data_IF_326036808605
#
_entry.id   IF_326036808605
#
_cell.length_a   1.000
_cell.length_b   1.000
_cell.length_c   1.000
_cell.angle_alpha   90.00
_cell.angle_beta   90.00
_cell.angle_gamma   90.00
#
_symmetry.space_group_name_H-M   'P 1'
#
loop_
_entity.id
_entity.type
_entity.pdbx_description
1 polymer ?
#
# COMPACT_ATOMS: atom_id res chain seq x y z
N UNK A 1 -32.91 47.22 31.87
CA UNK A 1 -31.75 47.71 30.94
C UNK A 1 -30.88 46.70 32.38
N UNK A 2 -29.32 46.22 31.84
CA UNK A 2 -28.91 45.82 30.69
C UNK A 2 -28.89 44.83 30.60
N UNK A 3 -28.58 43.97 29.54
CA UNK A 3 -28.14 42.14 28.90
C UNK A 3 -26.67 42.52 28.40
N UNK A 4 -26.02 41.71 29.18
CA UNK A 4 -24.62 41.57 28.47
C UNK A 4 -24.63 40.43 28.31
N UNK A 5 -24.55 40.30 26.55
CA UNK A 5 -24.18 39.68 25.66
C UNK A 5 -22.53 39.53 25.67
N UNK A 6 -22.05 37.94 26.44
CA UNK A 6 -21.09 37.72 26.06
C UNK A 6 -21.06 36.81 24.95
N UNK A 7 -20.63 37.84 23.44
CA UNK A 7 -19.97 37.05 22.54
C UNK A 7 -18.74 36.02 22.53
N UNK A 8 -18.38 34.82 22.85
CA UNK A 8 -17.41 34.28 23.16
C UNK A 8 -17.23 33.66 21.46
N UNK A 9 -16.72 34.39 20.43
CA UNK A 9 -15.83 34.11 19.20
C UNK A 9 -14.71 32.46 19.64
N UNK A 10 -15.33 31.64 20.36
CA UNK A 10 -14.61 30.73 19.78
C UNK A 10 -13.95 30.22 18.14
N UNK A 11 -12.32 29.87 18.73
CA UNK A 11 -12.32 29.57 17.47
C UNK A 11 -12.41 28.16 17.49
N UNK A 12 -13.29 27.68 16.37
CA UNK A 12 -13.40 26.65 15.81
C UNK A 12 -12.01 26.08 15.39
N UNK A 13 -11.33 25.39 16.22
CA UNK A 13 -10.27 24.62 15.54
C UNK A 13 -10.99 23.53 14.82
N UNK A 14 -10.09 23.43 13.34
CA UNK A 14 -10.99 23.01 12.05
C UNK A 14 -10.16 21.19 12.74
N UNK A 15 -11.35 20.46 13.49
CA UNK A 15 -10.75 18.88 13.77
C UNK A 15 -11.28 18.93 12.45
N UNK A 16 -9.98 18.00 11.61
CA UNK A 16 -10.68 17.29 10.07
C UNK A 16 -11.74 16.36 10.67
N UNK A 17 -13.14 16.42 9.67
CA UNK A 17 -14.07 15.45 9.79
C UNK A 17 -13.45 14.63 9.18
N UNK A 18 -13.01 13.60 10.04
CA UNK A 18 -12.78 12.50 9.00
C UNK A 18 -14.67 11.82 9.13
N UNK A 19 -14.76 11.85 7.64
CA UNK A 19 -16.07 11.34 7.50
C UNK A 19 -16.37 9.80 8.19
N UNK A 20 -17.53 10.22 8.64
CA UNK A 20 -17.46 8.81 10.09
C UNK A 20 -18.38 7.67 8.77
N UNK A 21 -17.39 6.06 8.82
CA UNK A 21 -17.45 5.56 7.83
C UNK A 21 -19.15 5.29 7.20
N UNK A 22 -19.53 5.32 6.21
CA UNK A 22 -21.01 4.61 5.84
C UNK A 22 -20.94 3.74 4.52
N UNK A 23 -21.73 2.65 5.05
CA UNK A 23 -21.66 1.20 4.78
C UNK A 23 -22.71 1.61 3.47
N UNK A 24 -22.20 0.51 2.15
CA UNK A 24 -21.56 -0.22 1.77
C UNK A 24 -20.85 0.93 0.91
N UNK A 25 -19.56 1.02 1.14
CA UNK A 25 -18.41 2.20 0.59
C UNK A 25 -17.67 1.26 -0.75
N UNK A 26 -17.55 2.22 -1.86
CA UNK A 26 -16.96 1.69 -3.31
C UNK A 26 -15.53 1.25 -2.50
N UNK A 27 -14.79 1.76 -1.67
CA UNK A 27 -13.55 1.24 -1.24
C UNK A 27 -13.71 0.26 -0.43
N UNK A 28 -14.61 -0.82 -0.11
CA UNK A 28 -15.10 -1.27 0.94
C UNK A 28 -13.93 -2.95 0.26
N UNK A 29 -13.69 -2.92 -0.65
CA UNK A 29 -13.24 -4.30 -1.46
C UNK A 29 -11.48 -4.06 -1.22
N UNK A 30 -10.95 -3.00 -1.32
CA UNK A 30 -9.97 -2.67 -1.31
C UNK A 30 -9.22 -2.86 0.23
N UNK A 31 -10.17 -2.49 1.21
CA UNK A 31 -10.21 -2.36 2.61
C UNK A 31 -9.87 -4.02 3.03
N UNK A 32 -10.52 -4.54 2.64
CA UNK A 32 -10.84 -6.25 2.57
C UNK A 32 -9.53 -6.96 2.26
N UNK A 33 -8.94 -6.25 0.87
CA UNK A 33 -7.66 -6.76 0.63
C UNK A 33 -6.45 -6.07 1.15
N UNK A 34 -6.33 -5.38 1.97
CA UNK A 34 -5.74 -4.58 2.72
C UNK A 34 -5.79 -5.45 4.25
N UNK A 35 -6.45 -5.59 4.83
CA UNK A 35 -6.66 -6.40 6.39
C UNK A 35 -6.93 -7.70 6.54
N UNK A 36 -7.65 -8.39 5.18
CA UNK A 36 -7.49 -9.63 5.38
C UNK A 36 -7.08 -10.67 4.89
N UNK A 37 -5.55 -10.62 5.42
CA UNK A 37 -4.74 -11.18 4.78
C UNK A 37 -4.59 -12.93 5.56
N UNK A 38 -4.41 -13.55 6.36
CA UNK A 38 -5.29 -14.40 7.13
C UNK A 38 -6.28 -14.82 8.12
N UNK A 39 -6.27 -16.39 8.21
CA UNK A 39 -7.61 -17.09 9.06
C UNK A 39 -8.89 -17.07 8.09
N UNK A 40 -9.92 -16.76 9.09
CA UNK A 40 -11.39 -17.00 8.18
C UNK A 40 -11.92 -15.84 7.47
N UNK A 41 -11.89 -16.00 6.23
CA UNK A 41 -12.57 -15.47 5.17
C UNK A 41 -11.78 -14.54 4.76
N UNK A 42 -10.18 -14.79 4.75
CA UNK A 42 -8.77 -14.52 3.80
C UNK A 42 -8.96 -14.11 2.47
N UNK A 43 -8.81 -12.79 2.26
CA UNK A 43 -8.40 -12.80 0.52
C UNK A 43 -7.01 -13.17 0.56
N UNK A 44 -6.01 -13.13 1.22
CA UNK A 44 -4.26 -13.36 1.06
C UNK A 44 -4.01 -12.12 0.34
N UNK A 45 -3.95 -11.27 0.31
CA UNK A 45 -3.27 -10.48 -0.88
C UNK A 45 -1.72 -11.04 -0.54
N UNK A 46 -1.27 -10.58 0.48
CA UNK A 46 -0.01 -11.28 1.08
C UNK A 46 0.61 -12.20 0.29
N UNK A 47 -0.01 -13.56 -0.10
CA UNK A 47 0.24 -14.48 -0.75
C UNK A 47 1.17 -14.03 -1.51
N UNK A 48 1.08 -13.31 -2.42
CA UNK A 48 2.11 -12.92 -3.37
C UNK A 48 3.47 -12.48 -3.24
N UNK A 49 3.89 -12.17 -2.03
CA UNK A 49 5.40 -11.71 -1.14
C UNK A 49 5.67 -12.60 0.60
N UNK A 50 4.77 -13.77 0.57
CA UNK A 50 5.58 -14.65 1.81
C UNK A 50 5.79 -15.71 0.83
N UNK A 51 7.19 -16.36 1.46
CA UNK A 51 8.49 -15.64 2.43
C UNK A 51 8.06 -14.07 1.72
N UNK A 52 9.25 -13.05 2.51
CA UNK A 52 9.80 -11.54 2.06
C UNK A 52 11.00 -12.07 1.18
N UNK A 53 11.70 -13.33 1.15
CA UNK A 53 12.76 -13.91 0.57
C UNK A 53 12.69 -14.47 -0.91
N UNK A 54 13.15 -15.26 -1.55
CA UNK A 54 13.05 -15.75 -3.23
C UNK A 54 11.06 -16.52 -3.20
N UNK A 55 11.28 -15.76 -4.00
CA UNK A 55 9.45 -16.37 -4.66
C UNK A 55 9.36 -17.55 -5.08
N UNK A 56 8.28 -18.16 -5.31
CA UNK A 56 7.49 -19.51 -6.23
C UNK A 56 8.25 -19.20 -7.65
N UNK A 57 8.35 -17.74 -8.18
CA UNK A 57 8.36 -17.44 -9.40
C UNK A 57 9.33 -17.41 -10.46
N UNK A 58 10.49 -17.53 -9.49
CA UNK A 58 11.77 -18.61 -10.23
C UNK A 58 12.87 -18.24 -9.43
N UNK A 59 13.98 -18.83 -10.11
CA UNK A 59 15.57 -18.37 -9.14
C UNK A 59 15.82 -17.23 -9.74
N UNK A 60 16.26 -16.37 -7.95
CA UNK A 60 16.45 -15.13 -8.13
C UNK A 60 15.73 -13.78 -8.44
N UNK A 61 14.19 -14.54 -7.82
CA UNK A 61 12.98 -13.72 -8.36
C UNK A 61 12.66 -13.10 -6.52
N UNK A 62 12.79 -11.71 -6.56
CA UNK A 62 12.29 -11.63 -5.02
C UNK A 62 10.72 -10.52 -5.35
N UNK A 63 9.52 -10.95 -5.16
CA UNK A 63 8.30 -10.32 -5.05
C UNK A 63 8.19 -9.36 -4.28
N UNK A 64 8.66 -8.88 -3.58
CA UNK A 64 8.71 -7.77 -2.10
C UNK A 64 9.03 -6.63 -3.02
N UNK A 65 10.09 -6.95 -3.13
CA UNK A 65 10.97 -5.94 -4.38
C UNK A 65 10.34 -5.60 -5.29
N UNK A 66 9.98 -6.78 -6.43
CA UNK A 66 9.55 -6.51 -7.88
C UNK A 66 8.06 -5.82 -7.83
N UNK A 67 7.47 -5.71 -6.24
CA UNK A 67 6.42 -4.97 -6.23
C UNK A 67 6.42 -3.39 -5.75
N UNK A 68 7.79 -3.40 -5.10
CA UNK A 68 8.24 -2.09 -4.81
C UNK A 68 8.98 -1.04 -6.04
N UNK A 69 9.44 -2.01 -6.51
CA UNK A 69 10.00 -1.78 -7.74
C UNK A 69 8.70 -1.15 -8.79
N UNK A 70 7.99 -1.93 -9.20
CA UNK A 70 6.86 -1.54 -9.99
C UNK A 70 6.42 -0.15 -9.67
N UNK A 71 5.61 0.07 -8.14
CA UNK A 71 5.51 1.05 -7.76
C UNK A 71 6.18 2.50 -7.76
N UNK A 72 7.57 2.50 -7.73
CA UNK A 72 7.82 3.68 -7.99
C UNK A 72 8.38 3.89 -9.42
N UNK A 73 8.78 2.57 -10.47
CA UNK A 73 8.25 3.09 -11.70
C UNK A 73 7.54 3.42 -12.52
N UNK A 74 5.74 3.14 -11.76
CA UNK A 74 5.03 3.36 -12.49
C UNK A 74 4.59 5.34 -11.90
N UNK A 75 5.33 5.73 -10.66
CA UNK A 75 4.73 6.77 -10.35
C UNK A 75 6.34 7.81 -10.57
N UNK A 76 7.31 7.47 -10.97
CA UNK A 76 8.62 8.42 -11.50
C UNK A 76 8.80 9.02 -12.26
N UNK A 77 7.70 8.86 -13.36
CA UNK A 77 7.82 9.49 -14.79
C UNK A 77 6.73 10.62 -14.58
N UNK A 78 6.14 11.14 -12.85
CA UNK A 78 5.10 12.39 -12.75
C UNK A 78 6.06 13.65 -12.69
N UNK A 79 5.18 14.47 -13.48
CA UNK A 79 5.20 15.96 -13.24
C UNK A 79 4.99 16.66 -12.75
N UNK A 80 5.10 17.53 -11.87
CA UNK A 80 4.15 18.21 -10.22
C UNK A 80 3.90 19.38 -11.22
N UNK A 81 4.16 19.91 -12.26
CA UNK A 81 4.26 21.29 -13.02
C UNK A 81 3.00 20.95 -13.77
N UNK A 82 3.49 20.03 -14.65
CA UNK A 82 2.20 19.69 -15.81
C UNK A 82 0.82 19.12 -15.30
N UNK A 83 1.13 18.28 -14.32
CA UNK A 83 0.43 17.31 -13.65
C UNK A 83 -0.16 16.03 -14.37
N UNK A 84 1.22 15.52 -14.63
CA UNK A 84 0.76 14.12 -15.51
C UNK A 84 1.83 13.28 -15.08
N UNK A 85 1.46 11.67 -15.23
CA UNK A 85 2.36 10.92 -14.63
C UNK A 85 1.96 10.50 -13.21
N UNK A 86 2.55 9.72 -12.60
CA UNK A 86 2.57 9.16 -11.31
C UNK A 86 2.01 7.82 -11.15
N UNK A 87 1.55 7.37 -9.84
CA UNK A 87 0.88 6.54 -9.58
C UNK A 87 -0.70 6.26 -10.48
N UNK A 88 -0.57 5.46 -11.47
CA UNK A 88 -1.95 5.48 -12.50
C UNK A 88 -2.09 4.11 -13.02
N UNK A 89 -0.68 3.29 -13.02
CA UNK A 89 -0.46 2.11 -13.64
C UNK A 89 -0.46 2.15 -14.97
N UNK A 90 0.23 3.18 -15.41
CA UNK A 90 0.21 3.54 -17.11
C UNK A 90 1.94 2.66 -17.11
N UNK A 91 2.37 2.04 -16.51
CA UNK A 91 3.46 0.84 -16.38
C UNK A 91 2.61 -0.10 -17.09
N UNK A 92 1.69 -0.36 -17.52
CA UNK A 92 1.21 -1.55 -17.80
C UNK A 92 1.38 -1.48 -19.79
N UNK A 93 1.50 -0.03 -19.88
CA UNK A 93 1.72 -0.20 -21.58
C UNK A 93 3.37 0.85 -21.72
N UNK A 94 4.02 0.00 -20.83
CA UNK A 94 5.95 0.22 -20.92
C UNK A 94 7.16 -0.56 -20.61
N UNK A 95 5.92 -1.57 -20.72
CA UNK A 95 7.38 -2.82 -20.13
C UNK A 95 7.91 -3.26 -20.70
N UNK A 96 8.44 -2.75 -22.00
CA UNK A 96 9.30 -2.30 -23.33
C UNK A 96 9.86 -1.75 -23.48
N UNK A 97 9.75 -0.73 -22.29
CA UNK A 97 10.93 0.45 -22.86
C UNK A 97 12.44 0.40 -21.91
N UNK A 98 13.36 0.57 -22.48
CA UNK A 98 14.50 0.57 -22.26
C UNK A 98 14.92 1.02 -20.21
N UNK A 99 14.33 1.70 -19.82
CA UNK A 99 14.15 2.25 -18.68
C UNK A 99 13.20 0.96 -17.45
N UNK A 100 12.76 0.19 -18.20
CA UNK A 100 11.71 -0.86 -17.63
C UNK A 100 12.51 -2.09 -17.44
N UNK A 101 13.62 -2.40 -18.08
CA UNK A 101 14.18 -3.91 -18.15
C UNK A 101 13.81 -4.92 -16.90
N UNK A 102 13.40 -6.42 -17.27
CA UNK A 102 13.29 -7.46 -16.64
C UNK A 102 11.69 -8.00 -16.33
N UNK A 103 11.80 -8.53 -15.73
CA UNK A 103 10.13 -9.54 -15.23
C UNK A 103 9.04 -8.73 -14.31
N UNK A 104 10.02 -8.04 -13.65
CA UNK A 104 8.56 -7.29 -12.65
C UNK A 104 7.44 -6.91 -12.51
N UNK A 105 7.56 -6.31 -13.74
CA UNK A 105 5.89 -5.07 -14.18
C UNK A 105 4.84 -6.73 -14.67
N UNK A 106 5.14 -7.31 -15.31
CA UNK A 106 4.08 -8.29 -15.90
C UNK A 106 4.40 -9.36 -15.00
N UNK A 107 5.11 -9.61 -13.57
CA UNK A 107 4.94 -10.32 -12.88
C UNK A 107 3.77 -9.88 -11.54
N UNK A 108 4.09 -8.56 -11.94
CA UNK A 108 3.21 -7.83 -10.53
C UNK A 108 1.83 -7.66 -11.08
N UNK A 109 1.63 -7.57 -12.38
CA UNK A 109 -0.13 -7.90 -12.80
C UNK A 109 -0.42 -9.40 -12.88
N UNK A 110 1.00 -10.12 -13.32
CA UNK A 110 -0.08 -11.24 -13.21
C UNK A 110 -0.67 -11.69 -12.00
N UNK A 111 0.06 -11.47 -10.57
CA UNK A 111 -0.54 -11.31 -9.06
C UNK A 111 -1.85 -10.59 -8.89
N UNK A 112 -1.72 -9.24 -9.41
CA UNK A 112 -2.91 -8.55 -8.92
C UNK A 112 -4.14 -8.32 -10.08
N UNK A 113 -4.05 -9.14 -11.33
CA UNK A 113 -4.80 -9.43 -12.25
C UNK A 113 -6.24 -9.88 -11.49
N UNK A 114 -5.91 -11.16 -10.58
CA UNK A 114 -6.74 -12.25 -9.75
C UNK A 114 -7.73 -10.78 -8.59
N UNK A 115 -7.36 -9.68 -8.37
CA UNK A 115 -7.81 -8.99 -7.56
C UNK A 115 -8.47 -7.38 -8.11
N UNK A 116 -7.87 -7.32 -9.28
CA UNK A 116 -8.76 -6.70 -10.24
C UNK A 116 -10.03 -6.20 -10.63
N UNK A 117 -10.52 -5.08 -10.45
CA UNK A 117 -12.46 -5.23 -10.77
C UNK A 117 -12.98 -3.65 -10.75
N UNK A 118 -14.40 -3.82 -10.58
CA UNK A 118 -14.89 -2.31 -10.85
C UNK A 118 -14.51 -1.98 -9.60
N UNK A 119 -14.64 -2.15 -8.41
CA UNK A 119 -13.85 -1.75 -6.77
C UNK A 119 -12.65 -1.58 -6.33
N UNK A 120 -11.39 -2.10 -7.35
CA UNK A 120 -9.77 -2.28 -7.44
C UNK A 120 -9.49 -1.96 -8.70
N UNK A 121 -9.05 -0.90 -8.68
CA UNK A 121 -8.38 -0.19 -10.27
C UNK A 121 -6.98 -0.45 -9.81
N UNK A 122 -6.26 -0.89 -11.08
CA UNK A 122 -4.70 -1.43 -11.23
C UNK A 122 -3.60 -0.86 -10.10
N UNK A 123 -4.04 0.71 -10.72
CA UNK A 123 -2.90 1.76 -9.67
C UNK A 123 -3.00 1.55 -7.90
N UNK A 124 -4.53 1.38 -7.82
CA UNK A 124 -5.00 0.75 -6.06
C UNK A 124 -4.08 -0.27 -5.89
N UNK A 125 -4.16 -1.50 -6.82
CA UNK A 125 -3.32 -2.51 -6.47
C UNK A 125 -2.19 -2.31 -6.54
N UNK A 126 -1.42 -1.67 -7.17
CA UNK A 126 -0.01 -1.53 -7.02
C UNK A 126 0.24 -0.78 -6.15
N UNK A 127 -0.09 0.41 -5.65
CA UNK A 127 -0.40 0.73 -4.02
C UNK A 127 -0.02 -0.09 -2.61
N UNK A 128 -1.32 -1.06 -3.12
CA UNK A 128 -1.86 -2.10 -1.97
C UNK A 128 -0.16 -3.00 -1.70
N UNK A 129 0.33 -3.34 -3.42
CA UNK A 129 1.25 -4.36 -3.03
C UNK A 129 2.56 -3.71 -2.93
N UNK A 130 2.58 -2.64 -2.62
CA UNK A 130 4.42 -1.52 -1.87
C UNK A 130 3.80 -1.68 -0.50
N UNK A 131 2.64 -1.38 -0.17
CA UNK A 131 2.16 -1.74 1.39
C UNK A 131 2.07 -2.80 2.50
N UNK A 132 1.67 -3.90 1.52
CA UNK A 132 1.90 -5.48 1.46
C UNK A 132 3.01 -6.09 1.64
N UNK A 133 4.34 -5.58 0.81
CA UNK A 133 5.32 -5.77 0.44
C UNK A 133 6.20 -5.53 1.75
N UNK A 134 6.64 -4.70 1.71
CA UNK A 134 7.35 -3.77 3.14
C UNK A 134 6.52 -4.01 4.28
N UNK A 135 5.52 -4.11 4.50
CA UNK A 135 4.42 -4.24 5.64
C UNK A 135 4.74 -6.33 6.31
N UNK A 136 5.21 -7.32 5.33
CA UNK A 136 5.21 -8.32 5.17
C UNK A 136 6.60 -8.31 5.29
N UNK A 137 8.06 -7.95 5.15
CA UNK A 137 9.11 -8.00 5.23
C UNK A 137 9.53 -7.11 6.92
N UNK A 138 8.21 -7.39 7.64
CA UNK A 138 8.99 -6.42 8.72
C UNK A 138 8.80 -4.76 8.59
N UNK A 139 8.38 -3.86 7.59
CA UNK A 139 8.69 -2.55 7.17
C UNK A 139 7.47 -1.98 8.20
N UNK A 140 7.86 -0.78 8.20
CA UNK A 140 6.54 0.32 8.76
C UNK A 140 5.16 0.52 8.04
N UNK A 141 4.44 0.86 8.60
CA UNK A 141 3.22 0.85 8.84
C UNK A 141 3.10 1.99 7.54
N UNK A 142 2.73 2.12 6.28
CA UNK A 142 2.51 2.89 5.58
C UNK A 142 1.09 3.00 5.56
N UNK A 143 0.13 4.29 5.32
CA UNK A 143 -0.75 4.86 5.05
C UNK A 143 -1.29 4.17 3.77
N UNK A 144 -2.68 3.59 3.42
CA UNK A 144 -2.78 3.05 2.19
C UNK A 144 -4.42 4.21 2.11
N UNK A 145 -3.89 4.92 1.06
CA UNK A 145 -4.89 5.50 0.60
C UNK A 145 -5.56 5.23 -0.56
N UNK A 146 -6.68 5.11 -1.42
CA UNK A 146 -7.44 4.53 -2.21
C UNK A 146 -8.19 5.56 -3.22
N UNK A 147 -8.18 5.24 -3.95
CA UNK A 147 -9.00 5.83 -5.62
C UNK A 147 -8.25 6.29 -6.49
N UNK A 148 -7.50 5.66 -6.70
CA UNK A 148 -6.69 5.66 -8.16
C UNK A 148 -7.31 5.36 -9.50
N UNK A 149 -7.20 6.41 -10.58
CA UNK A 149 -7.96 5.70 -11.31
C UNK A 149 -6.71 5.30 -12.59
N UNK A 150 -6.80 4.10 -13.27
CA UNK A 150 -6.41 4.15 -14.41
C UNK A 150 -5.80 4.31 -15.46
N UNK A 151 -4.76 4.84 -15.64
CA UNK A 151 -4.07 5.23 -17.20
C UNK A 151 -5.01 4.51 -18.13
N UNK A 152 -4.87 4.92 -19.34
CA UNK A 152 -5.86 4.48 -20.66
C UNK A 152 -4.69 4.70 -21.39
N UNK A 153 -3.29 4.96 -21.66
CA UNK A 153 -2.06 5.46 -22.22
C UNK A 153 -1.22 4.98 -21.65
N UNK A 154 0.29 4.89 -21.95
CA UNK A 154 1.65 4.88 -21.20
C UNK A 154 1.54 6.53 -20.87
N UNK A 155 2.46 6.80 -19.96
CA UNK A 155 2.93 8.46 -19.38
C UNK A 155 4.63 8.39 -20.24
N UNK A 156 4.68 9.80 -19.53
CA UNK A 156 5.82 10.41 -19.82
C UNK A 156 7.22 9.16 -19.96
N UNK A 157 8.20 9.14 -20.76
CA UNK A 157 9.35 8.81 -20.13
C UNK A 157 10.21 9.46 -19.03
N UNK A 158 11.15 8.56 -18.94
CA UNK A 158 12.34 9.19 -17.72
C UNK A 158 12.56 8.59 -16.49
N UNK A 159 12.13 7.20 -16.43
CA UNK A 159 12.40 6.19 -15.35
C UNK A 159 13.80 6.41 -15.12
N UNK A 160 14.75 6.62 -13.88
CA UNK A 160 16.07 7.15 -13.40
C UNK A 160 16.54 5.37 -13.77
N UNK A 161 17.95 6.08 -14.98
CA UNK A 161 18.78 4.61 -14.95
C UNK A 161 20.18 4.77 -14.08
N UNK A 162 20.33 3.76 -13.73
CA UNK A 162 21.91 3.31 -13.04
C UNK A 162 23.36 4.21 -13.41
N UNK A 163 22.90 4.74 -14.94
CA UNK A 163 24.30 4.86 -15.78
C UNK A 163 24.58 6.79 -15.72
N UNK A 164 22.94 7.01 -15.22
CA UNK A 164 22.52 8.63 -15.16
C UNK A 164 23.53 9.39 -14.11
N UNK A 165 24.14 10.73 -14.34
CA UNK A 165 24.64 11.57 -13.03
C UNK A 165 23.60 12.00 -12.00
N UNK A 166 24.33 12.39 -11.30
CA UNK A 166 23.55 12.93 -9.62
C UNK A 166 22.37 14.30 -10.25
N UNK A 167 23.19 14.64 -11.28
CA UNK A 167 22.34 15.98 -11.57
C UNK A 167 21.00 15.79 -12.48
N UNK A 168 20.89 15.12 -13.23
CA UNK A 168 19.70 13.81 -13.93
C UNK A 168 18.88 13.77 -12.52
N UNK A 169 19.59 12.45 -11.72
CA UNK A 169 18.79 12.25 -11.15
C UNK A 169 18.22 13.28 -9.80
N UNK A 170 18.73 14.12 -9.20
CA UNK A 170 18.33 15.33 -8.80
C UNK A 170 16.94 15.92 -9.49
N UNK A 171 17.55 15.96 -10.90
CA UNK A 171 16.54 16.78 -11.75
C UNK A 171 15.07 15.70 -11.72
N UNK A 172 15.28 14.73 -11.95
CA UNK A 172 13.96 13.60 -11.71
C UNK A 172 13.00 13.61 -10.68
N UNK A 173 13.58 13.66 -9.32
CA UNK A 173 12.81 13.54 -8.15
C UNK A 173 12.30 14.86 -7.75
N UNK A 174 12.89 15.92 -8.56
CA UNK A 174 12.20 17.35 -7.96
C UNK A 174 11.09 17.62 -9.01
N UNK A 175 11.13 17.17 -10.29
CA UNK A 175 10.39 17.04 -11.59
C UNK A 175 8.99 16.26 -10.77
N UNK A 176 8.79 15.33 -10.43
CA UNK A 176 7.87 14.70 -9.20
C UNK A 176 7.68 14.89 -8.06
N UNK A 177 7.90 16.39 -7.09
CA UNK A 177 8.16 17.14 -6.10
C UNK A 177 8.95 16.43 -5.17
N UNK A 178 10.01 15.97 -5.21
CA UNK A 178 11.21 15.10 -4.38
C UNK A 178 11.93 15.76 -4.39
N UNK A 179 12.54 16.34 -3.16
CA UNK A 179 14.02 16.78 -2.78
C UNK A 179 14.87 15.91 -2.90
N UNK A 180 16.89 16.38 -2.81
CA UNK A 180 17.46 15.42 -2.69
C UNK A 180 17.28 14.74 -1.42
N UNK A 181 16.83 15.00 -0.08
CA UNK A 181 16.96 14.28 1.05
C UNK A 181 15.71 13.12 0.63
N UNK A 182 14.64 14.02 0.15
CA UNK A 182 13.72 12.65 -0.55
C UNK A 182 14.00 11.56 -1.80
N UNK A 183 14.98 11.81 -2.48
CA UNK A 183 15.53 11.20 -2.87
C UNK A 183 16.30 9.75 -2.70
N UNK A 184 17.38 10.08 -1.44
CA UNK A 184 18.52 9.91 -0.24
C UNK A 184 17.26 8.69 0.08
N UNK A 185 16.58 9.09 0.95
CA UNK A 185 15.44 8.03 1.67
C UNK A 185 14.54 7.24 0.85
N UNK A 186 14.23 7.71 -0.41
CA UNK A 186 13.20 6.93 -1.37
C UNK A 186 14.18 5.36 -1.91
N UNK A 187 15.26 5.98 -2.28
CA UNK A 187 16.21 5.45 -3.13
C UNK A 187 16.93 3.78 -1.32
N UNK A 188 16.89 4.35 -0.05
CA UNK A 188 18.00 4.03 0.44
C UNK A 188 16.53 2.56 1.09
N UNK A 189 15.22 3.34 1.10
CA UNK A 189 13.97 2.71 1.84
C UNK A 189 13.49 1.45 0.41
N UNK A 190 13.74 2.04 -0.64
CA UNK A 190 13.50 0.96 -1.91
C UNK A 190 14.56 -0.13 -1.86
N UNK A 191 15.77 0.01 -1.78
CA UNK A 191 17.05 -0.80 -1.72
C UNK A 191 17.10 -1.34 -0.60
N UNK A 192 16.55 -1.61 0.64
CA UNK A 192 16.36 -2.44 1.23
C UNK A 192 15.80 -3.63 1.33
N UNK A 193 15.15 -3.73 0.05
CA UNK A 193 14.85 -5.13 -0.44
C UNK A 193 15.30 -5.36 -1.83
N UNK A 194 15.69 -6.60 -2.16
CA UNK A 194 15.98 -7.12 -3.97
C UNK A 194 17.61 -6.89 -3.89
N UNK A 195 17.63 -6.72 -5.40
CA UNK A 195 19.08 -6.81 -6.35
C UNK A 195 19.23 -6.21 -7.19
N UNK A 196 20.13 -6.61 -7.85
CA UNK A 196 19.94 -6.84 -9.62
C UNK A 196 20.18 -8.01 -10.09
N UNK A 197 19.62 -7.94 -11.02
CA UNK A 197 19.52 -9.15 -11.67
C UNK A 197 20.61 -9.02 -12.89
N UNK A 198 21.41 -10.66 -13.27
CA UNK A 198 22.41 -10.56 -14.06
C UNK A 198 22.24 -10.60 -15.33
N UNK A 199 20.89 -11.08 -15.60
CA UNK A 199 20.41 -11.37 -16.92
C UNK A 199 20.25 -10.43 -17.77
N UNK A 200 19.63 -8.94 -16.48
CA UNK A 200 18.83 -7.88 -16.84
C UNK A 200 20.16 -7.05 -17.08
N UNK A 201 21.00 -7.10 -16.45
CA UNK A 201 21.97 -6.28 -16.28
C UNK A 201 23.64 -6.77 -16.11
N UNK A 202 23.99 -7.56 -17.05
CA UNK A 202 25.25 -7.92 -16.97
C UNK A 202 26.19 -7.65 -16.36
N UNK A 203 26.27 -6.20 -17.46
CA UNK A 203 27.52 -4.99 -16.90
C UNK A 203 27.33 -4.25 -15.58
N UNK A 204 26.57 -4.69 -14.76
CA UNK A 204 26.68 -4.61 -13.68
C UNK A 204 27.16 -5.36 -12.43
N UNK A 205 26.29 -6.85 -13.09
CA UNK A 205 26.90 -8.13 -11.97
C UNK A 205 27.63 -8.71 -12.44
N UNK A 206 28.68 -8.30 -13.62
CA UNK A 206 29.64 -9.06 -14.35
C UNK A 206 29.10 -10.86 -14.81
N UNK A 207 27.79 -10.89 -14.64
CA UNK A 207 27.42 -12.49 -14.66
C UNK A 207 25.70 -12.21 -15.40
N UNK A 208 25.92 -13.17 -16.70
CA UNK A 208 24.48 -12.36 -17.32
C UNK A 208 23.67 -13.81 -17.12
N UNK A 209 24.14 -14.93 -16.08
CA UNK A 209 22.97 -16.25 -15.70
C UNK A 209 21.62 -15.66 -15.51
N UNK A 210 20.42 -16.55 -15.78
CA UNK A 210 19.55 -16.22 -15.22
C UNK A 210 19.11 -16.36 -13.95
N UNK A 211 20.20 -16.83 -13.49
CA UNK A 211 20.13 -17.24 -11.80
C UNK A 211 20.81 -16.66 -10.76
N UNK A 212 21.34 -15.22 -11.93
CA UNK A 212 22.59 -14.46 -10.61
C UNK A 212 21.50 -13.38 -10.63
N UNK A 213 21.63 -13.15 -9.26
CA UNK A 213 20.64 -12.01 -8.66
C UNK A 213 21.47 -11.67 -7.51
N UNK A 214 22.63 -9.99 -7.45
CA UNK A 214 23.02 -9.70 -6.61
C UNK A 214 22.58 -9.15 -5.78
N UNK A 215 22.10 -8.79 -4.67
CA UNK A 215 21.37 -8.74 -3.28
C UNK A 215 22.10 -7.10 -3.11
N UNK A 216 21.42 -5.96 -2.97
CA UNK A 216 21.71 -4.70 -2.13
C UNK A 216 22.59 -4.76 -0.82
N UNK A 217 21.70 -5.70 -0.14
CA UNK A 217 22.63 -5.84 1.20
C UNK A 217 22.97 -7.56 1.48
N UNK A 218 24.28 -7.65 1.97
CA UNK A 218 24.77 -8.81 2.85
C UNK A 218 24.02 -9.54 3.63
N UNK A 219 24.45 -11.18 3.38
CA UNK A 219 24.15 -12.10 4.48
C UNK A 219 22.38 -12.32 4.10
N UNK A 220 21.84 -12.03 5.52
CA UNK A 220 20.55 -12.52 4.97
C UNK A 220 19.08 -11.25 5.39
N UNK A 221 20.40 -10.24 5.19
CA UNK A 221 19.04 -8.42 5.72
C UNK A 221 18.34 -8.54 4.44
N UNK A 222 18.64 -9.12 3.41
CA UNK A 222 17.45 -9.11 2.18
C UNK A 222 16.38 -9.75 2.57
N UNK A 223 15.91 -10.40 3.62
CA UNK A 223 14.77 -10.87 3.89
C UNK A 223 13.95 -10.57 4.68
N UNK A 224 14.49 -8.87 4.96
CA UNK A 224 13.85 -8.43 5.92
C UNK A 224 13.53 -6.85 5.53
N UNK A 225 13.05 -6.30 6.06
CA UNK A 225 13.12 -4.65 5.10
C UNK A 225 13.52 -4.16 6.80
N UNK A 226 15.09 -3.97 6.67
CA UNK A 226 16.05 -3.26 7.68
C UNK A 226 16.58 -1.96 7.02
N UNK A 227 17.64 -1.58 8.15
CA UNK A 227 18.39 -0.32 7.50
C UNK A 227 20.03 -0.86 7.03
N UNK A 228 20.48 -2.10 6.83
CA UNK A 228 21.03 -2.97 6.64
C UNK A 228 22.19 -2.34 4.92
N UNK A 229 21.11 -1.45 4.24
CA UNK A 229 21.83 -0.88 3.02
C UNK A 229 22.53 0.07 3.56
N UNK A 230 21.95 1.19 4.37
CA UNK A 230 22.36 2.41 4.88
C UNK A 230 23.84 2.01 6.17
N UNK A 231 23.63 0.95 7.05
CA UNK A 231 24.79 0.89 7.58
C UNK A 231 25.74 0.18 6.94
N UNK A 232 25.83 -0.90 5.98
CA UNK A 232 26.56 -1.55 5.44
C UNK A 232 27.40 -0.71 4.09
N UNK A 233 26.77 0.71 4.01
CA UNK A 233 26.87 1.84 3.37
C UNK A 233 27.88 2.86 3.99
N UNK A 234 27.74 3.24 5.19
CA UNK A 234 28.15 3.73 5.89
C UNK A 234 30.16 3.28 6.51
N UNK A 235 29.58 2.21 6.67
CA UNK A 235 31.05 1.11 7.50
C UNK A 235 31.92 0.93 6.58
N UNK A 236 31.42 0.93 5.15
CA UNK A 236 31.93 0.58 3.49
C UNK A 236 32.35 -0.96 3.68
N UNK A 237 31.58 -1.97 4.55
CA UNK A 237 30.89 -3.00 4.30
C UNK A 237 30.13 -3.55 3.02
N UNK A 238 29.65 -2.83 2.37
CA UNK A 238 28.27 -3.21 1.79
C UNK A 238 28.86 -4.05 0.41
N UNK A 239 28.33 -5.13 0.16
CA UNK A 239 28.59 -5.16 -1.34
C UNK A 239 27.90 -5.19 -2.81
N UNK A 240 26.61 -3.98 -2.28
CA UNK A 240 25.78 -3.59 -3.41
C UNK A 240 26.10 -3.00 -4.50
N UNK A 241 25.73 -4.05 -5.64
CA UNK A 241 27.07 -3.72 -6.96
C UNK A 241 26.16 -2.10 -7.58
N UNK A 242 25.60 -1.43 -7.08
CA UNK A 242 24.91 0.08 -6.99
C UNK A 242 25.91 1.26 -6.09
N UNK A 243 26.83 0.65 -5.11
CA UNK A 243 27.41 1.22 -4.53
C UNK A 243 28.78 0.99 -4.59
N UNK A 244 29.35 0.10 -4.74
CA UNK A 244 30.78 -0.18 -5.21
C UNK A 244 30.88 -1.08 -6.44
N UNK A 245 29.99 -1.37 -7.34
CA UNK A 245 30.35 -2.05 -8.49
C UNK A 245 31.72 -1.45 -8.87
N UNK A 246 32.63 -2.42 -9.84
CA UNK A 246 33.39 -2.24 -10.77
C UNK A 246 33.49 -0.74 -11.50
N UNK A 247 32.62 -0.53 -12.22
CA UNK A 247 32.28 0.43 -13.19
C UNK A 247 31.38 1.58 -12.75
N UNK A 248 31.95 2.59 -11.80
CA UNK A 248 31.55 3.69 -11.42
C UNK A 248 30.23 4.51 -11.74
N UNK A 249 30.25 4.63 -13.52
CA UNK A 249 29.18 4.66 -14.14
C UNK A 249 28.02 4.85 -13.48
N UNK A 250 27.93 3.00 -13.62
CA UNK A 250 26.94 2.63 -13.15
C UNK A 250 26.31 2.86 -11.22
N UNK A 251 27.44 3.01 -10.55
CA UNK A 251 27.38 3.35 -9.32
C UNK A 251 26.16 4.43 -9.26
N UNK A 252 25.04 4.03 -9.61
CA UNK A 252 23.94 5.27 -9.08
C UNK A 252 23.33 5.18 -7.59
N UNK A 253 23.54 3.97 -6.78
CA UNK A 253 23.23 4.74 -4.69
C UNK A 253 24.42 5.11 -4.44
N UNK A 254 25.77 4.92 -4.64
CA UNK A 254 26.85 5.57 -4.14
C UNK A 254 26.30 7.40 -4.18
N UNK A 255 26.28 7.35 -5.60
CA UNK A 255 26.13 8.84 -6.26
C UNK A 255 24.81 9.81 -5.34
N UNK A 256 23.56 8.52 -5.15
CA UNK A 256 22.40 9.32 -4.48
C UNK A 256 22.59 9.09 -3.25
N UNK A 257 23.53 8.08 -2.45
CA UNK A 257 23.69 8.07 -1.11
C UNK A 257 24.49 9.61 -0.46
N UNK A 258 25.59 9.78 -1.19
CA UNK A 258 26.18 10.83 -1.40
C UNK A 258 26.13 12.48 -1.73
N UNK A 259 24.74 12.60 -2.01
CA UNK A 259 23.88 13.34 -2.55
C UNK A 259 23.70 14.90 -1.76
N UNK A 260 23.43 14.62 -0.22
CA UNK A 260 23.76 15.89 0.84
C UNK A 260 24.95 15.54 1.65
N UNK A 261 26.13 15.13 1.12
CA UNK A 261 26.81 14.60 1.63
C UNK A 261 26.59 13.38 2.92
N UNK A 262 26.05 12.64 2.73
CA UNK A 262 25.69 11.58 3.55
C UNK A 262 24.41 11.97 4.77
N UNK A 263 24.46 12.90 4.55
CA UNK A 263 23.55 14.05 6.23
C UNK A 263 22.39 12.70 6.16
N UNK A 264 21.46 12.42 5.00
CA UNK A 264 20.58 11.61 5.35
C UNK A 264 20.80 10.21 5.79
N UNK A 265 21.85 9.69 4.92
CA UNK A 265 22.11 8.34 5.36
C UNK A 265 22.65 8.41 7.02
N UNK A 266 23.57 9.06 7.37
CA UNK A 266 23.54 9.43 8.87
C UNK A 266 22.64 9.24 9.82
N UNK A 267 21.32 9.92 9.09
CA UNK A 267 20.12 9.82 10.05
C UNK A 267 19.19 8.52 9.93
N UNK A 268 19.54 8.45 8.89
CA UNK A 268 18.61 6.85 8.51
C UNK A 268 19.74 5.38 9.13
N UNK A 269 20.78 5.94 9.56
CA UNK A 269 21.31 4.44 10.69
C UNK A 269 20.83 4.65 12.00
N UNK A 270 19.63 5.03 12.23
CA UNK A 270 18.87 4.59 13.46
C UNK A 270 18.22 3.87 12.99
N UNK A 271 17.61 2.67 13.42
CA UNK A 271 16.36 1.49 13.45
C UNK A 271 14.89 2.38 12.94
N UNK A 272 14.49 2.98 14.10
CA UNK A 272 13.77 3.46 14.04
C UNK A 272 13.46 4.60 13.66
N UNK A 273 14.61 5.57 13.00
CA UNK A 273 14.55 6.71 12.42
C UNK A 273 14.22 6.35 10.80
N UNK A 274 15.33 5.11 10.15
CA UNK A 274 14.95 4.48 8.87
C UNK A 274 13.08 3.92 8.94
N UNK A 275 12.76 2.85 10.33
CA UNK A 275 11.19 3.02 10.18
C UNK A 275 10.39 4.02 9.59
N UNK A 276 10.36 4.91 10.79
CA UNK A 276 9.37 6.30 10.67
C UNK A 276 9.45 7.08 8.86
N UNK A 277 10.84 7.37 8.31
CA UNK A 277 11.18 7.91 7.70
C UNK A 277 10.59 7.35 6.15
N UNK A 278 10.63 5.57 6.11
CA UNK A 278 10.57 4.84 4.99
C UNK A 278 8.99 5.25 5.16
N UNK A 279 8.35 4.86 6.63
CA UNK A 279 6.74 5.02 6.18
C UNK A 279 6.27 6.15 5.51
N UNK A 280 7.23 7.42 6.13
CA UNK A 280 6.42 8.76 5.34
C UNK A 280 7.09 8.58 3.55
N UNK A 281 8.01 8.61 3.24
CA UNK A 281 8.76 8.62 1.84
C UNK A 281 7.95 7.57 0.98
N UNK A 282 7.39 6.33 1.65
CA UNK A 282 6.98 5.60 0.87
C UNK A 282 5.63 5.47 0.66
N UNK A 283 4.93 6.01 1.58
CA UNK A 283 3.18 6.69 1.55
C UNK A 283 3.49 7.84 0.35
N UNK A 284 3.96 9.18 0.41
CA UNK A 284 4.07 10.31 -0.45
C UNK A 284 4.49 9.36 -1.90
N UNK A 285 5.08 8.43 -2.16
CA UNK A 285 5.41 7.29 -3.29
C UNK A 285 4.31 6.93 -3.82
N UNK A 286 3.43 5.76 -3.26
CA UNK A 286 2.40 5.71 -3.68
C UNK A 286 0.95 6.68 -3.99
N UNK A 287 1.32 8.19 -3.18
CA UNK A 287 -0.05 8.99 -2.88
C UNK A 287 0.30 10.29 -3.94
N UNK A 288 1.67 9.95 -5.24
CA UNK A 288 2.07 10.67 -5.75
C UNK A 288 1.04 10.78 -6.92
N UNK A 289 0.16 11.34 -8.00
CA UNK A 289 -0.88 10.81 -8.61
C UNK A 289 -1.33 11.59 -9.85
N UNK A 290 -1.67 11.63 -10.84
CA UNK A 290 -2.26 12.96 -11.85
C UNK A 290 -3.01 13.64 -10.98
N UNK A 291 -2.89 15.00 -11.75
CA UNK A 291 -3.22 15.90 -11.48
C UNK A 291 -5.36 16.01 -11.63
N UNK A 292 -5.34 14.75 -12.64
CA UNK A 292 -6.63 14.50 -13.20
C UNK A 292 -7.51 13.55 -12.43
N UNK A 293 -6.67 12.84 -11.11
CA UNK A 293 -7.02 11.69 -10.39
C UNK A 293 -7.79 12.47 -9.47
N UNK A 294 -8.99 12.47 -9.27
CA UNK A 294 -9.49 12.86 -7.37
C UNK A 294 -8.84 12.55 -6.61
N UNK A 295 -9.12 13.27 -5.15
CA UNK A 295 -8.44 13.14 -3.92
C UNK A 295 -8.66 11.97 -3.50
N UNK A 296 -7.37 11.36 -3.31
CA UNK A 296 -7.62 10.42 -2.31
C UNK A 296 -8.00 9.75 -1.17
N UNK A 297 -9.11 8.70 -0.97
CA UNK A 297 -9.19 8.56 0.61
C UNK A 297 -8.66 8.00 1.24
N UNK A 298 -9.03 8.56 2.27
CA UNK A 298 -7.76 8.07 3.45
C UNK A 298 -8.85 7.44 4.86
N UNK A 299 -9.84 7.37 4.72
CA UNK A 299 -11.16 6.48 5.64
C UNK A 299 -10.29 5.06 6.20
N UNK A 300 -9.87 4.09 5.73
CA UNK A 300 -8.77 3.59 6.16
C UNK A 300 -7.17 3.11 5.80
N UNK A 301 -6.91 4.14 5.80
CA UNK A 301 -5.42 4.35 5.20
C UNK A 301 -4.71 3.97 6.39
N UNK A 302 -4.58 3.99 7.73
CA UNK A 302 -4.41 4.00 8.86
C UNK A 302 -4.47 2.76 10.01
N UNK A 303 -6.06 2.67 9.60
CA UNK A 303 -6.70 1.65 10.60
C UNK A 303 -7.88 0.60 9.76
N UNK A 304 -8.20 -0.51 10.43
CA UNK A 304 -9.31 -0.58 10.13
C UNK A 304 -10.64 -0.15 10.23
N UNK A 305 -11.87 -0.27 9.30
CA UNK A 305 -13.16 -0.32 9.30
C UNK A 305 -13.27 -1.48 10.78
N UNK A 306 -13.90 -0.44 11.67
CA UNK A 306 -14.28 -1.07 13.22
C UNK A 306 -15.46 -2.21 13.04
N UNK A 307 -16.64 -1.37 12.79
CA UNK A 307 -17.51 -3.06 12.44
C UNK A 307 -18.21 -2.73 10.61
N UNK A 308 -18.14 -4.02 9.85
CA UNK A 308 -18.05 -4.02 8.89
C UNK A 308 -19.51 -5.28 8.43
N UNK A 309 -21.05 -4.99 8.12
CA UNK A 309 -21.64 -5.75 7.48
C UNK A 309 -21.14 -6.39 5.90
N UNK A 310 -21.40 -7.50 6.02
CA UNK A 310 -21.38 -8.32 4.70
C UNK A 310 -23.02 -9.11 4.58
N UNK A 311 -23.62 -8.59 3.33
CA UNK A 311 -24.68 -9.37 3.39
C UNK A 311 -24.38 -10.29 2.07
N UNK A 312 -24.81 -11.34 2.23
CA UNK A 312 -24.63 -12.90 1.79
C UNK A 312 -25.93 -13.35 0.40
N UNK A 313 -27.26 -12.67 1.35
CA UNK A 313 -28.24 -12.54 0.55
C UNK A 313 -29.40 -12.10 1.32
N UNK A 314 -30.45 -11.16 0.43
CA UNK A 314 -31.48 -10.62 0.69
C UNK A 314 -32.83 -10.74 -0.34
N UNK A 315 -33.59 -11.43 0.34
CA UNK A 315 -34.57 -11.87 -0.58
C UNK A 315 -35.79 -12.07 0.28
N UNK A 316 -37.41 -11.60 -0.53
CA UNK A 316 -38.32 -11.74 -0.51
C UNK A 316 -38.80 -13.44 0.04
N UNK A 317 -38.99 -14.01 1.12
CA UNK A 317 -39.27 -15.11 1.30
C UNK A 317 -40.93 -15.59 1.10
N UNK A 318 -41.77 -14.38 1.20
CA UNK A 318 -43.13 -14.10 0.79
C UNK A 318 -43.82 -12.80 0.96
N UNK A 319 -45.06 -12.77 0.38
CA UNK A 319 -45.21 -11.10 0.18
C UNK A 319 -45.68 -9.98 1.42
N UNK A 320 -44.66 -10.67 2.93
CA UNK A 320 -45.04 -10.25 3.80
C UNK A 320 -43.49 -10.24 5.14
N UNK A 321 -42.51 -11.03 4.50
CA UNK A 321 -41.48 -11.49 4.92
C UNK A 321 -40.54 -11.30 4.14
N UNK A 322 -38.96 -10.53 4.34
CA UNK A 322 -37.72 -10.80 3.96
C UNK A 322 -36.89 -11.96 4.79
N UNK A 323 -36.01 -12.31 4.09
CA UNK A 323 -35.07 -13.03 4.82
C UNK A 323 -33.43 -12.29 4.44
N UNK A 324 -33.07 -12.02 5.13
CA UNK A 324 -31.53 -11.64 5.55
C UNK A 324 -30.30 -12.36 6.09
N UNK A 325 -29.39 -12.80 5.31
CA UNK A 325 -28.50 -13.58 5.94
C UNK A 325 -27.21 -13.12 5.16
N UNK A 326 -26.04 -13.15 6.06
CA UNK A 326 -24.84 -12.72 5.75
C UNK A 326 -23.77 -12.50 7.33
N UNK A 327 -23.44 -11.69 7.55
CA UNK A 327 -22.06 -11.92 8.20
C UNK A 327 -21.80 -10.49 8.93
N UNK A 328 -20.64 -10.08 9.98
CA UNK A 328 -20.56 -9.10 10.31
C UNK A 328 -19.13 -9.11 11.33
N UNK A 329 -18.62 -8.39 10.47
CA UNK A 329 -16.68 -8.03 11.00
C UNK A 329 -16.84 -6.74 11.51
N UNK A 330 -16.03 -7.74 13.08
CA UNK A 330 -15.97 -6.68 14.15
C UNK A 330 -14.17 -6.77 14.36
N UNK A 331 -13.81 -5.92 14.14
CA UNK A 331 -12.18 -5.36 14.97
C UNK A 331 -12.15 -5.77 16.14
N UNK A 332 -11.46 -6.80 17.30
CA UNK A 332 -11.04 -7.37 18.20
C UNK A 332 -11.22 -6.36 19.42
N UNK A 333 -11.01 -4.99 19.11
CA UNK A 333 -11.03 -3.76 20.39
C UNK A 333 -12.50 -3.43 20.47
N UNK A 334 -13.22 -3.50 19.36
CA UNK A 334 -14.71 -3.32 19.37
C UNK A 334 -15.15 -4.54 19.91
N UNK A 335 -14.98 -6.05 19.70
CA UNK A 335 -15.32 -7.16 21.03
C UNK A 335 -15.20 -7.22 22.32
N UNK A 336 -15.91 -6.17 22.73
CA UNK A 336 -15.37 -6.29 23.92
C UNK A 336 -16.41 -6.91 25.30
N UNK A 337 -17.19 -7.20 23.94
CA UNK A 337 -18.83 -7.88 24.87
C UNK A 337 -18.95 -9.06 24.16
N UNK A 338 -19.81 -10.42 25.30
CA UNK A 338 -20.27 -11.29 25.21
C UNK A 338 -21.25 -11.64 24.42
N UNK A 339 -22.00 -10.82 24.27
CA UNK A 339 -23.65 -10.56 23.76
C UNK A 339 -23.50 -9.45 22.80
N UNK A 340 -23.00 -9.58 21.60
CA UNK A 340 -23.11 -8.45 20.33
C UNK A 340 -24.53 -8.79 19.98
N UNK A 341 -25.59 -7.53 19.85
CA UNK A 341 -26.76 -7.98 18.89
C UNK A 341 -26.51 -6.96 17.40
N UNK A 342 -27.35 -7.13 17.12
CA UNK A 342 -27.18 -6.17 15.62
C UNK A 342 -28.74 -6.10 15.56
N UNK A 343 -28.74 -4.39 15.16
CA UNK A 343 -30.77 -3.88 14.72
C UNK A 343 -30.07 -3.37 13.77
N UNK A 344 -31.23 -4.68 12.57
CA UNK A 344 -31.77 -3.71 11.11
C UNK A 344 -33.09 -2.88 11.41
N UNK A 345 -32.60 -1.96 11.07
CA UNK A 345 -33.64 -0.88 10.65
C UNK A 345 -33.66 -0.72 9.44
N UNK A 346 -35.21 -1.03 9.20
CA UNK A 346 -35.47 -1.13 7.51
C UNK A 346 -36.94 -0.01 7.74
N UNK A 347 -36.14 1.21 7.09
CA UNK A 347 -37.17 2.12 6.11
C UNK A 347 -38.21 1.82 4.94
N UNK A 348 -38.86 1.76 5.18
CA UNK A 348 -40.10 1.48 3.37
C UNK A 348 -39.86 2.65 2.68
N UNK A 349 -39.65 2.49 1.24
CA UNK A 349 -39.73 3.39 0.57
C UNK A 349 -41.50 3.91 0.93
N UNK A 350 -41.34 5.30 1.13
CA UNK A 350 -43.08 6.07 1.62
C UNK A 350 -43.80 5.74 0.77
N UNK A 351 -44.87 4.76 1.21
CA UNK A 351 -46.24 5.14 0.40
C UNK A 351 -46.60 6.64 0.29
N UNK A 352 -47.08 7.16 -0.85
CA UNK A 352 -47.51 8.67 -0.40
C UNK A 352 -48.80 8.59 -0.12
N UNK A 353 -49.30 7.34 -0.49
CA UNK A 353 -51.03 7.10 0.47
C UNK A 353 -51.05 7.05 2.10
N UNK A 354 -49.81 6.73 2.80
CA UNK A 354 -49.92 6.49 4.09
C UNK A 354 -48.66 7.18 4.89
N UNK A 355 -48.88 8.69 5.40
CA UNK A 355 -48.41 9.08 6.06
C UNK A 355 -47.33 8.32 7.38
N UNK A 356 -47.20 6.72 7.11
CA UNK A 356 -46.40 6.04 8.05
C UNK A 356 -45.19 5.75 8.05
N UNK A 357 -44.58 6.66 9.00
CA UNK A 357 -43.06 7.02 8.72
C UNK A 357 -42.22 5.64 9.78
N UNK A 358 -42.99 4.14 9.70
CA UNK A 358 -43.06 2.77 10.80
C UNK A 358 -41.59 2.37 10.70
N UNK A 359 -40.23 3.23 11.13
CA UNK A 359 -39.32 2.76 11.00
C UNK A 359 -39.05 0.88 11.77
N UNK A 360 -39.16 0.15 10.79
CA UNK A 360 -39.16 -1.66 11.94
C UNK A 360 -38.06 -1.46 11.68
N UNK A 361 -37.59 -1.97 13.67
CA UNK A 361 -36.38 -2.35 14.03
C UNK A 361 -36.70 -3.73 14.30
N UNK A 362 -35.65 -4.11 13.81
CA UNK A 362 -35.92 -6.14 14.30
C UNK A 362 -34.51 -6.43 14.64
N UNK A 363 -34.17 -7.00 15.48
CA UNK A 363 -32.86 -7.47 16.26
C UNK A 363 -32.65 -9.05 15.47
N UNK A 364 -31.49 -8.77 14.71
CA UNK A 364 -31.06 -10.10 14.46
C UNK A 364 -30.03 -10.63 15.65
N UNK A 365 -30.12 -12.22 15.98
CA UNK A 365 -29.61 -12.85 16.55
C UNK A 365 -27.82 -13.38 15.53
N UNK A 366 -26.85 -13.09 16.13
CA UNK A 366 -25.97 -13.29 15.34
C UNK A 366 -25.03 -14.58 16.42
N UNK A 367 -24.33 -15.34 15.53
CA UNK A 367 -22.98 -16.38 16.18
C UNK A 367 -21.82 -16.27 15.55
N UNK A 368 -21.02 -16.05 17.03
CA UNK A 368 -19.68 -16.31 16.06
C UNK A 368 -19.54 -17.58 15.34
N UNK A 369 -18.64 -16.96 14.14
CA UNK A 369 -18.24 -18.23 13.37
C UNK A 369 -17.29 -19.10 14.22
N UNK A 370 -17.21 -20.18 14.22
CA UNK A 370 -16.06 -21.30 14.24
C UNK A 370 -15.02 -22.24 13.59
N UNK A 371 -14.89 -21.95 12.14
CA UNK A 371 -13.80 -22.25 11.72
C UNK A 371 -12.82 -21.35 11.77
N UNK A 372 -11.50 -21.70 12.36
CA UNK A 372 -10.41 -20.85 12.46
C UNK A 372 -10.80 -19.98 13.59
N UNK A 373 -11.37 -19.82 14.72
CA UNK A 373 -12.22 -19.76 15.98
C UNK A 373 -12.75 -18.15 15.60
N UNK A 374 -13.39 -18.18 14.26
CA UNK A 374 -14.37 -17.18 13.72
C UNK A 374 -13.28 -16.00 13.31
N UNK A 375 -11.97 -16.07 13.52
CA UNK A 375 -11.30 -15.00 13.30
C UNK A 375 -10.32 -14.72 12.04
N UNK A 376 -10.16 -13.50 11.46
CA UNK A 376 -8.96 -13.09 10.30
C UNK A 376 -8.14 -12.28 10.99
N UNK A 377 -7.21 -11.91 10.48
CA UNK A 377 -6.20 -10.91 10.84
C UNK A 377 -5.22 -10.63 9.65
N UNK A 378 -4.72 -9.43 9.75
CA UNK A 378 -4.21 -8.81 8.67
C UNK A 378 -2.64 -9.27 8.30
N UNK A 379 -1.60 -8.16 8.56
CA UNK A 379 -0.32 -8.93 8.52
C UNK A 379 0.48 -8.84 9.70
N UNK A 380 1.01 -10.63 9.92
CA UNK A 380 1.52 -11.43 10.65
C UNK A 380 2.24 -10.19 11.93
N UNK A 381 2.67 -8.80 11.65
CA UNK A 381 3.37 -8.15 12.36
C UNK A 381 2.72 -7.03 12.84
N UNK A 382 1.32 -6.77 12.86
CA UNK A 382 0.51 -5.78 12.91
C UNK A 382 -1.03 -7.47 13.15
N UNK A 383 -0.87 -8.05 13.62
CA UNK A 383 -1.90 -9.58 14.21
C UNK A 383 -2.45 -8.82 15.24
N UNK A 384 -1.68 -8.26 16.24
CA UNK A 384 -2.65 -7.32 17.64
C UNK A 384 -3.62 -6.18 16.98
N UNK A 385 -3.08 -5.82 16.39
CA UNK A 385 -3.82 -4.50 15.91
C UNK A 385 -5.02 -4.52 14.58
N UNK A 386 -4.58 -5.69 13.95
CA UNK A 386 -5.48 -6.05 12.84
C UNK A 386 -6.47 -7.19 13.28
N UNK A 387 -6.97 -7.49 14.16
CA UNK A 387 -7.76 -9.20 14.34
C UNK A 387 -9.52 -8.71 14.46
N UNK A 388 -9.87 -9.68 13.83
CA UNK A 388 -11.29 -9.29 13.40
C UNK A 388 -11.91 -10.78 13.79
N UNK A 389 -13.02 -10.45 14.73
CA UNK A 389 -14.16 -11.45 14.36
C UNK A 389 -15.54 -11.59 14.29
N UNK A 390 -15.87 -12.64 13.60
CA UNK A 390 -16.74 -12.69 12.16
C UNK A 390 -17.82 -13.58 12.77
N UNK A 391 -19.05 -12.77 12.77
CA UNK A 391 -20.44 -13.50 13.41
C UNK A 391 -21.58 -13.48 12.18
N UNK A 392 -22.34 -14.48 12.35
CA UNK A 392 -23.06 -15.09 10.96
C UNK A 392 -24.25 -14.82 11.44
N UNK A 393 -25.63 -13.80 10.53
CA UNK A 393 -26.75 -14.31 11.00
C UNK A 393 -27.12 -15.11 9.27
#
# INVERSE_FOLDING_TARGET
>A
MKTVALAGLGLLQALPSTAEYVWPSKYDYLEDLRYLQTGYIRNGFIDGVNPCSFSSAGAGRQTAAEWVRTAYHDMSTHDAATGTGGLDASIMFETERDENVGDAFNGTFGFTNNYYNIRASAADLIALSTVIAVGNCGGPKIPFRVGRIDATEAGPTGVPKPDQDIDTHTQIFAKAGFNTSDMVAMVACGHSLGGVHGKDFPEITLNSSETNFVHFETANHFESFDNAVVTEYLDGSTTNPLAVGTNATTNSDARVFAADNNATMHTLADPATFQSTCASILARMIDTVPATNPALEDTFATAPIAIKPYIDALALVNATHLSLTGRIRVHAAADAYADQTVHLTYVPARDAASNDNSTLNTTIATTRATFQLGTSSGLPSRAQDELFAWHEM
#
